data_IF_081330077961
#
_entry.id   IF_081330077961
#
_cell.length_a   1.000
_cell.length_b   1.000
_cell.length_c   1.000
_cell.angle_alpha   90.00
_cell.angle_beta   90.00
_cell.angle_gamma   90.00
#
_symmetry.space_group_name_H-M   'P 1'
#
loop_
_entity.id
_entity.type
_entity.pdbx_description
1 polymer ?
#
# COMPACT_ATOMS: atom_id res chain seq x y z
N UNK A 1 -14.64 -25.25 -9.83
CA UNK A 1 -14.03 -24.09 -9.87
C UNK A 1 -12.32 -24.14 -11.03
N UNK A 2 -12.01 -23.05 -11.77
CA UNK A 2 -10.43 -23.87 -12.60
C UNK A 2 -9.57 -22.76 -11.25
N UNK A 3 -8.60 -23.69 -11.01
CA UNK A 3 -7.66 -22.67 -10.18
C UNK A 3 -7.26 -21.15 -10.76
N UNK A 4 -7.47 -20.67 -9.87
CA UNK A 4 -7.02 -19.21 -10.29
C UNK A 4 -5.69 -18.73 -10.83
N UNK A 5 -4.85 -19.95 -10.83
CA UNK A 5 -3.08 -19.74 -11.04
C UNK A 5 -3.52 -20.18 -12.58
N UNK A 6 -4.05 -20.95 -13.15
CA UNK A 6 -4.35 -21.54 -14.06
C UNK A 6 -5.02 -20.98 -15.62
N UNK A 7 -5.84 -20.02 -15.03
CA UNK A 7 -6.60 -18.92 -15.52
C UNK A 7 -5.97 -18.20 -16.33
N UNK A 8 -4.70 -17.73 -15.27
CA UNK A 8 -3.68 -16.44 -15.38
C UNK A 8 -2.46 -17.59 -16.62
N UNK A 9 -2.38 -18.98 -16.74
CA UNK A 9 -1.20 -19.49 -16.88
C UNK A 9 -0.25 -19.34 -15.68
N UNK A 10 -0.76 -19.03 -15.04
CA UNK A 10 0.69 -19.29 -13.69
C UNK A 10 1.00 -20.26 -12.91
N UNK A 11 1.91 -20.58 -11.97
CA UNK A 11 2.29 -21.00 -11.22
C UNK A 11 1.73 -20.85 -9.70
N UNK A 12 1.37 -21.71 -9.19
CA UNK A 12 0.28 -21.64 -7.58
C UNK A 12 1.56 -20.70 -6.83
N UNK A 13 2.42 -21.41 -6.84
CA UNK A 13 3.90 -20.23 -6.43
C UNK A 13 4.14 -18.89 -6.61
N UNK A 14 3.82 -18.59 -7.74
CA UNK A 14 4.12 -17.33 -8.48
C UNK A 14 3.65 -16.14 -7.60
N UNK A 15 5.03 -15.14 -7.55
CA UNK A 15 4.61 -14.03 -6.63
C UNK A 15 3.95 -13.03 -7.17
N UNK A 16 3.27 -12.05 -6.41
CA UNK A 16 1.92 -11.38 -6.64
C UNK A 16 2.11 -10.00 -7.79
N UNK A 17 3.55 -9.76 -7.98
CA UNK A 17 4.01 -9.27 -9.32
C UNK A 17 3.93 -9.64 -10.15
N UNK A 18 4.33 -10.87 -10.34
CA UNK A 18 3.91 -11.59 -11.44
C UNK A 18 2.99 -12.15 -12.08
N UNK A 19 1.98 -12.03 -10.79
CA UNK A 19 0.25 -12.34 -11.25
C UNK A 19 0.09 -11.24 -11.48
N UNK A 20 0.37 -9.49 -11.20
CA UNK A 20 -0.51 -8.48 -11.64
C UNK A 20 0.58 -8.07 -12.89
N UNK A 21 1.71 -8.52 -13.08
CA UNK A 21 2.08 -8.77 -14.54
C UNK A 21 1.56 -8.93 -15.72
N UNK A 22 1.30 -10.27 -15.48
CA UNK A 22 0.21 -11.23 -16.70
C UNK A 22 -1.46 -11.05 -16.94
N UNK A 23 -1.93 -10.48 -15.13
CA UNK A 23 -3.26 -9.88 -15.65
C UNK A 23 -3.39 -8.86 -16.09
N UNK A 24 -2.19 -7.80 -16.18
CA UNK A 24 -2.34 -6.65 -17.09
C UNK A 24 -2.26 -7.06 -18.47
N UNK A 25 -1.26 -7.67 -18.56
CA UNK A 25 -0.64 -8.07 -20.09
C UNK A 25 -1.80 -8.88 -20.62
N UNK A 26 -2.90 -9.54 -20.14
CA UNK A 26 -4.24 -10.45 -20.92
C UNK A 26 -5.17 -9.62 -20.47
N UNK A 27 -5.56 -8.27 -20.06
CA UNK A 27 -6.39 -7.18 -20.34
C UNK A 27 -6.09 -6.55 -21.56
N UNK A 28 -4.62 -5.98 -21.28
CA UNK A 28 -4.62 -5.39 -22.83
C UNK A 28 -4.58 -6.64 -23.90
N UNK A 29 -4.32 -7.93 -24.06
CA UNK A 29 -4.62 -8.43 -25.26
C UNK A 29 -6.55 -8.93 -25.31
N UNK A 30 -7.10 -8.75 -24.26
CA UNK A 30 -8.57 -8.84 -24.63
C UNK A 30 -8.97 -7.66 -24.19
N UNK A 31 -8.72 -6.81 -24.86
CA UNK A 31 -8.65 -5.09 -24.91
C UNK A 31 -10.32 -5.47 -25.94
N UNK A 32 -11.41 -5.37 -25.59
CA UNK A 32 -12.60 -4.71 -27.34
C UNK A 32 -12.35 -3.91 -27.57
N UNK A 33 -11.54 -2.91 -27.66
CA UNK A 33 -10.81 -2.13 -28.39
C UNK A 33 -9.72 -2.06 -29.55
N UNK A 34 -9.50 -3.32 -29.26
CA UNK A 34 -8.21 -4.07 -29.58
C UNK A 34 -8.84 -4.06 -30.96
N UNK A 35 -8.37 -3.53 -32.33
CA UNK A 35 -8.65 -3.96 -33.66
C UNK A 35 -8.42 -5.17 -34.12
N UNK A 36 -8.99 -6.72 -34.03
CA UNK A 36 -8.73 -7.59 -34.68
C UNK A 36 -9.39 -8.99 -33.51
N UNK A 37 -9.35 -8.90 -32.78
CA UNK A 37 -10.28 -9.44 -31.19
C UNK A 37 -11.76 -9.67 -31.91
N UNK A 38 -12.29 -9.07 -32.52
CA UNK A 38 -14.02 -8.82 -32.81
C UNK A 38 -14.29 -9.83 -33.87
N UNK A 39 -13.10 -10.15 -34.38
CA UNK A 39 -13.08 -11.08 -35.78
C UNK A 39 -12.41 -12.83 -35.15
N UNK A 40 -12.17 -12.51 -33.76
CA UNK A 40 -11.72 -14.39 -33.69
C UNK A 40 -12.76 -14.54 -32.47
N UNK A 41 -13.31 -13.44 -31.35
CA UNK A 41 -14.36 -13.44 -30.23
C UNK A 41 -15.68 -12.94 -30.49
N UNK A 42 -16.63 -13.43 -29.78
CA UNK A 42 -17.66 -12.48 -30.11
C UNK A 42 -17.51 -11.88 -28.93
N UNK A 43 -18.37 -10.63 -28.61
CA UNK A 43 -18.30 -9.71 -27.29
C UNK A 43 -18.00 -10.06 -26.40
N UNK A 44 -19.42 -11.28 -26.30
CA UNK A 44 -19.83 -12.41 -24.82
C UNK A 44 -18.88 -12.89 -24.38
N UNK A 45 -18.02 -13.52 -25.47
CA UNK A 45 -16.83 -14.60 -25.16
C UNK A 45 -15.70 -13.55 -24.67
N UNK A 46 -15.38 -12.59 -25.26
CA UNK A 46 -14.13 -11.58 -24.77
C UNK A 46 -14.37 -10.80 -23.39
N UNK A 47 -15.71 -10.08 -22.80
CA UNK A 47 -16.19 -9.97 -21.86
C UNK A 47 -16.14 -11.17 -20.37
N UNK A 48 -16.67 -12.48 -21.25
CA UNK A 48 -16.73 -13.41 -19.92
C UNK A 48 -14.86 -14.04 -20.06
N UNK A 49 -14.45 -14.18 -20.96
CA UNK A 49 -12.82 -14.25 -20.75
C UNK A 49 -12.25 -13.13 -19.72
N UNK A 50 -12.35 -12.03 -19.88
CA UNK A 50 -12.04 -10.70 -19.32
C UNK A 50 -12.41 -11.01 -17.64
N UNK A 51 -14.31 -11.21 -17.74
CA UNK A 51 -14.65 -11.34 -16.14
C UNK A 51 -13.74 -12.57 -15.73
N UNK A 52 -13.35 -14.18 -16.25
CA UNK A 52 -12.68 -15.33 -15.47
C UNK A 52 -11.16 -14.46 -15.11
N UNK A 53 -10.41 -13.71 -15.63
CA UNK A 53 -9.40 -13.28 -15.73
C UNK A 53 -9.19 -12.33 -14.32
N UNK A 54 -10.16 -11.58 -14.02
CA UNK A 54 -10.68 -10.11 -12.86
C UNK A 54 -10.91 -11.29 -11.91
N UNK A 55 -12.26 -12.54 -11.87
CA UNK A 55 -12.19 -13.01 -10.73
C UNK A 55 -11.26 -14.20 -10.34
N UNK A 56 -10.29 -14.61 -11.30
CA UNK A 56 -8.63 -15.08 -10.70
C UNK A 56 -7.84 -14.30 -10.00
N UNK A 57 -7.99 -13.21 -10.30
CA UNK A 57 -6.78 -11.93 -9.70
C UNK A 57 -7.90 -11.78 -8.55
N UNK A 58 -8.61 -11.53 -8.14
CA UNK A 58 -9.40 -11.24 -6.99
C UNK A 58 -9.75 -12.40 -6.16
N UNK A 59 -9.59 -13.58 -6.32
CA UNK A 59 -9.19 -14.81 -5.73
C UNK A 59 -8.11 -15.37 -5.08
N UNK A 60 -6.68 -14.75 -5.80
CA UNK A 60 -5.66 -15.01 -5.89
C UNK A 60 -4.68 -13.66 -4.67
N UNK A 61 -5.25 -12.60 -4.96
CA UNK A 61 -5.45 -11.09 -3.96
C UNK A 61 -6.03 -11.73 -3.09
N UNK A 62 -6.89 -12.01 -2.72
CA UNK A 62 -7.85 -11.96 -0.97
C UNK A 62 -7.18 -13.62 -0.30
N UNK A 63 -6.94 -14.70 -1.16
CA UNK A 63 -6.22 -15.71 -0.40
C UNK A 63 -5.05 -15.56 0.14
N UNK A 64 -4.39 -14.71 -0.58
CA UNK A 64 -2.67 -13.88 -0.29
C UNK A 64 -2.83 -12.93 0.85
N UNK A 65 -3.89 -12.30 1.31
CA UNK A 65 -4.50 -11.43 2.02
C UNK A 65 -5.03 -12.06 3.37
N UNK A 66 -5.78 -12.97 2.92
CA UNK A 66 -5.98 -13.97 4.38
C UNK A 66 -4.80 -14.55 4.75
N UNK A 67 -3.72 -15.33 3.78
CA UNK A 67 -3.36 -15.80 4.06
C UNK A 67 -1.77 -14.89 5.46
N UNK A 68 -1.68 -13.66 5.23
CA UNK A 68 -0.95 -12.64 5.69
C UNK A 68 -2.03 -12.27 6.62
N UNK A 69 -3.52 -11.88 6.71
CA UNK A 69 -4.05 -12.07 8.40
C UNK A 69 -3.29 -13.01 8.95
N UNK A 70 -3.62 -14.51 8.56
CA UNK A 70 -3.71 -15.57 9.07
C UNK A 70 -2.07 -16.06 9.85
N UNK A 71 -0.95 -15.69 9.11
CA UNK A 71 0.33 -15.36 9.37
C UNK A 71 0.81 -14.11 10.11
N UNK A 72 -0.48 -13.44 10.94
CA UNK A 72 0.17 -11.96 11.87
C UNK A 72 0.50 -13.09 13.14
N UNK A 73 1.39 -12.48 13.69
CA UNK A 73 1.88 -13.30 14.58
C UNK A 73 0.88 -13.53 15.67
N UNK A 74 0.74 -14.76 16.05
CA UNK A 74 0.20 -15.29 16.64
C UNK A 74 1.17 -15.06 18.13
N UNK A 75 0.62 -14.74 18.99
CA UNK A 75 -0.05 -14.18 19.88
C UNK A 75 0.23 -13.50 21.08
N UNK A 76 -0.64 -12.09 21.81
CA UNK A 76 -1.46 -12.64 22.61
C UNK A 76 -2.90 -11.83 22.83
N UNK A 77 -4.31 -12.63 23.26
CA UNK A 77 -5.44 -12.21 23.38
C UNK A 77 -5.63 -11.97 24.87
N UNK A 78 -5.38 -10.55 25.51
CA UNK A 78 -5.67 -10.45 27.01
C UNK A 78 -6.29 -8.73 26.58
N UNK A 79 -7.44 -8.80 26.14
CA UNK A 79 -8.18 -7.78 26.73
C UNK A 79 -8.75 -7.86 28.24
N UNK A 80 -8.01 -7.42 29.10
CA UNK A 80 -8.95 -6.27 29.57
C UNK A 80 -8.07 -5.16 29.47
N UNK A 81 -8.58 -3.85 29.40
CA UNK A 81 -10.21 -2.80 29.73
C UNK A 81 -10.49 -1.99 29.02
N UNK A 82 -11.41 -1.57 28.00
CA UNK A 82 -11.66 -0.21 27.85
C UNK A 82 -11.84 1.18 28.09
N UNK A 83 -10.98 1.05 28.93
CA UNK A 83 -10.37 2.10 30.30
C UNK A 83 -9.15 2.83 30.24
N UNK A 84 -8.96 3.01 29.42
CA UNK A 84 -7.71 3.84 29.14
C UNK A 84 -7.57 5.07 27.58
N UNK A 85 -8.45 5.07 26.77
CA UNK A 85 -8.80 6.31 25.98
C UNK A 85 -8.59 7.49 26.34
N UNK A 86 -7.56 7.99 27.15
CA UNK A 86 -7.57 9.04 27.20
C UNK A 86 -6.09 9.77 27.69
N UNK A 87 -5.37 10.74 26.99
CA UNK A 87 -4.15 11.03 27.53
C UNK A 87 -2.78 10.39 27.67
N UNK A 88 -2.22 10.37 26.08
CA UNK A 88 -0.78 9.91 25.56
C UNK A 88 -0.95 9.55 24.26
N UNK A 89 -0.61 10.13 23.15
CA UNK A 89 -0.11 11.00 22.02
C UNK A 89 1.25 11.38 22.60
N UNK A 90 2.72 10.76 22.44
CA UNK A 90 3.51 11.05 21.31
C UNK A 90 4.11 9.21 20.87
N UNK A 91 4.62 9.46 19.57
CA UNK A 91 5.43 7.89 19.22
C UNK A 91 5.23 6.65 18.79
N UNK A 92 3.59 6.09 18.87
CA UNK A 92 3.19 4.98 18.85
C UNK A 92 2.80 4.34 17.41
N UNK A 93 2.45 5.18 16.49
CA UNK A 93 1.86 5.13 15.31
C UNK A 93 2.56 5.57 14.09
N UNK A 94 3.19 4.02 13.68
CA UNK A 94 3.87 4.25 12.35
C UNK A 94 3.19 4.66 11.05
N UNK A 95 3.06 6.13 11.16
CA UNK A 95 2.87 6.67 9.68
C UNK A 95 2.40 6.07 8.65
N UNK A 96 2.93 4.96 8.21
CA UNK A 96 2.76 3.95 7.20
C UNK A 96 1.74 2.76 7.62
N UNK A 97 1.52 2.67 8.79
CA UNK A 97 0.54 1.87 9.58
C UNK A 97 -0.91 2.64 9.33
N UNK A 98 -1.14 3.69 9.38
CA UNK A 98 -1.88 4.59 9.19
C UNK A 98 -2.35 4.58 8.14
N UNK A 99 -1.20 5.16 7.47
CA UNK A 99 -1.76 5.07 5.57
C UNK A 99 -2.38 3.48 5.16
N UNK A 100 -1.62 2.82 5.52
CA UNK A 100 -2.26 1.02 5.27
C UNK A 100 -3.44 1.03 5.86
N UNK A 101 -3.41 1.20 6.74
CA UNK A 101 -5.50 0.87 6.93
C UNK A 101 -6.15 1.84 6.43
N UNK A 102 -5.64 3.08 6.01
CA UNK A 102 -6.30 3.71 5.23
C UNK A 102 -6.43 3.30 3.84
N UNK A 103 -5.63 1.96 3.48
CA UNK A 103 -5.64 1.42 1.65
C UNK A 103 -4.95 2.11 0.84
N UNK A 104 -3.98 3.37 0.90
CA UNK A 104 -3.64 4.34 0.50
C UNK A 104 -1.95 3.85 0.23
N UNK A 105 -1.92 4.33 -1.63
CA UNK A 105 -0.37 3.92 -1.82
C UNK A 105 0.43 5.35 -1.17
N UNK A 106 1.99 5.07 -0.80
CA UNK A 106 2.66 6.31 -0.93
C UNK A 106 2.29 7.04 -2.41
N UNK A 107 2.45 6.56 -3.60
CA UNK A 107 1.87 7.61 -4.45
C UNK A 107 0.66 8.38 -4.75
N UNK A 108 -0.60 7.82 -4.18
CA UNK A 108 -1.64 8.68 -3.94
C UNK A 108 -1.41 9.67 -3.15
N UNK A 109 -0.84 9.53 -1.95
CA UNK A 109 -0.83 10.35 -0.93
C UNK A 109 0.24 11.51 -1.64
N UNK A 110 1.19 11.27 -2.01
CA UNK A 110 2.36 12.01 -2.54
C UNK A 110 2.10 12.98 -3.90
N UNK A 111 0.83 12.52 -4.75
CA UNK A 111 -0.18 12.74 -5.44
C UNK A 111 -1.03 14.48 -4.82
N UNK A 112 -1.34 13.51 -3.79
CA UNK A 112 -2.74 14.93 -3.21
C UNK A 112 -1.86 15.79 -2.46
N UNK A 113 -0.95 15.71 -1.75
CA UNK A 113 -0.15 16.67 -1.16
C UNK A 113 0.99 17.05 -1.51
N UNK A 114 1.16 17.10 -2.71
CA UNK A 114 2.71 17.47 -3.41
C UNK A 114 3.84 17.48 -3.23
N UNK A 115 4.13 16.16 -2.42
CA UNK A 115 5.68 15.98 -2.08
C UNK A 115 6.18 14.33 -2.44
N UNK A 116 6.94 14.30 -3.00
CA UNK A 116 7.84 13.32 -3.69
C UNK A 116 7.81 12.10 -3.07
N UNK A 117 7.65 10.94 -3.72
CA UNK A 117 6.58 9.67 -3.13
C UNK A 117 8.33 9.71 -2.14
N UNK A 118 9.22 9.39 -2.89
CA UNK A 118 10.88 9.30 -1.92
C UNK A 118 11.43 9.51 -0.66
N UNK A 119 10.56 11.19 -0.47
CA UNK A 119 10.59 11.54 0.70
C UNK A 119 9.49 10.89 1.53
N UNK A 120 8.19 11.17 1.18
CA UNK A 120 6.84 10.38 2.01
C UNK A 120 7.79 8.61 2.68
N UNK A 121 8.32 8.13 1.80
CA UNK A 121 8.47 6.62 1.79
C UNK A 121 10.14 6.62 3.38
N UNK A 122 11.32 7.78 3.18
CA UNK A 122 12.13 8.07 3.81
C UNK A 122 11.84 8.54 5.09
N UNK A 123 10.64 9.01 5.60
CA UNK A 123 9.69 9.93 6.70
C UNK A 123 9.10 8.38 7.38
N UNK A 124 8.74 7.04 6.50
CA UNK A 124 8.19 5.93 7.29
C UNK A 124 9.58 5.12 7.44
N UNK A 125 10.39 5.12 6.65
CA UNK A 125 11.48 4.38 6.81
C UNK A 125 12.24 4.52 8.10
N UNK A 126 12.18 5.73 8.15
CA UNK A 126 13.26 6.53 9.13
C UNK A 126 14.54 7.08 8.64
N UNK A 127 14.50 6.68 6.62
CA UNK A 127 16.06 7.35 6.20
C UNK A 127 16.17 8.54 6.48
N UNK A 128 16.45 9.27 7.49
CA UNK A 128 17.08 10.51 7.83
C UNK A 128 17.77 11.10 7.02
N UNK A 129 18.70 10.22 6.08
CA UNK A 129 20.18 10.42 5.88
C UNK A 129 19.16 11.18 4.08
N UNK A 130 18.52 10.26 3.76
CA UNK A 130 17.80 10.40 2.03
C UNK A 130 16.56 12.06 2.17
N UNK A 131 16.72 12.14 3.25
CA UNK A 131 15.84 14.12 3.48
C UNK A 131 16.70 15.27 3.20
N UNK A 132 15.48 15.88 3.26
CA UNK A 132 15.94 17.36 2.82
C UNK A 132 16.33 18.24 4.31
N UNK A 133 16.98 19.11 3.65
CA UNK A 133 17.49 20.09 5.34
C UNK A 133 15.79 20.11 6.26
N UNK A 134 16.19 20.36 7.41
CA UNK A 134 15.11 20.08 8.24
C UNK A 134 13.51 21.09 8.51
N UNK A 135 13.92 22.16 7.77
CA UNK A 135 13.02 23.03 7.38
C UNK A 135 11.95 22.74 6.53
N UNK A 136 12.71 22.59 5.07
CA UNK A 136 11.63 21.27 4.23
C UNK A 136 10.46 20.25 4.98
N UNK A 137 11.71 19.70 5.91
CA UNK A 137 10.58 18.11 6.01
C UNK A 137 10.04 17.98 7.17
N UNK A 138 9.80 19.32 8.06
CA UNK A 138 9.23 20.20 8.88
C UNK A 138 7.66 20.11 8.20
N UNK A 139 7.80 21.08 6.98
CA UNK A 139 6.95 21.27 6.08
C UNK A 139 6.15 20.04 5.65
N UNK A 140 6.39 19.01 5.33
CA UNK A 140 6.41 17.24 4.69
C UNK A 140 5.50 16.68 6.31
N UNK A 141 6.04 16.89 7.16
CA UNK A 141 5.60 16.09 7.89
C UNK A 141 4.46 16.63 8.21
N UNK A 142 4.04 17.93 8.03
CA UNK A 142 2.78 18.83 8.66
C UNK A 142 1.58 18.85 7.82
N UNK A 143 2.15 18.71 6.14
CA UNK A 143 1.18 18.24 4.67
C UNK A 143 0.69 16.51 4.86
N UNK A 144 1.68 15.72 5.73
CA UNK A 144 1.52 14.58 5.83
C UNK A 144 0.52 13.79 6.91
N UNK A 145 0.52 14.70 7.88
CA UNK A 145 -0.01 14.59 9.36
C UNK A 145 -1.38 14.92 9.00
N UNK A 146 -1.56 16.07 8.34
CA UNK A 146 -3.19 16.74 8.27
C UNK A 146 -3.49 16.00 7.32
N UNK A 147 -3.14 15.39 6.40
CA UNK A 147 -3.75 14.15 5.18
C UNK A 147 -4.23 13.39 6.16
N UNK A 148 -3.24 12.19 7.11
CA UNK A 148 -3.64 10.97 7.80
C UNK A 148 -4.71 11.62 9.01
N UNK A 149 -5.09 12.70 8.84
CA UNK A 149 -5.76 12.96 10.00
C UNK A 149 -4.96 13.41 11.78
N UNK A 150 -4.14 13.61 11.74
CA UNK A 150 -3.19 13.18 13.09
C UNK A 150 -3.23 15.25 13.03
N UNK A 151 -2.30 15.30 14.19
CA UNK A 151 -1.93 17.00 14.69
C UNK A 151 -0.68 17.34 14.06
N UNK A 152 0.02 18.03 13.48
CA UNK A 152 1.21 18.23 12.61
C UNK A 152 1.64 18.99 13.30
N UNK A 153 1.30 19.33 14.51
CA UNK A 153 2.81 20.01 15.92
C UNK A 153 3.02 18.73 16.50
N UNK A 154 1.84 17.99 16.72
CA UNK A 154 2.57 16.71 17.56
C UNK A 154 3.47 15.43 16.76
N UNK A 155 3.48 15.66 15.35
CA UNK A 155 4.33 14.76 14.84
C UNK A 155 5.22 15.01 14.27
N UNK A 156 5.23 16.45 13.87
CA UNK A 156 7.17 17.31 13.91
C UNK A 156 7.54 17.28 15.18
N UNK A 157 6.92 17.18 16.13
CA UNK A 157 7.72 17.37 17.83
C UNK A 157 8.14 15.73 18.28
N UNK A 158 7.40 14.63 17.40
CA UNK A 158 7.86 13.38 17.63
C UNK A 158 8.81 13.02 16.67
N UNK A 159 9.44 13.87 15.43
CA UNK A 159 9.95 13.46 14.91
C UNK A 159 11.59 14.63 14.65
N UNK A 160 11.26 15.10 15.45
CA UNK A 160 12.87 16.37 15.64
C UNK A 160 13.62 15.50 16.12
N UNK A 161 13.35 14.77 17.83
CA UNK A 161 14.56 14.21 17.96
C UNK A 161 15.43 13.20 17.53
N UNK A 162 14.77 12.65 16.49
CA UNK A 162 15.31 11.34 15.30
C UNK A 162 15.86 11.97 14.18
N UNK A 163 15.60 13.23 13.49
CA UNK A 163 16.15 14.40 13.30
C UNK A 163 17.45 14.80 13.68
N UNK A 164 17.59 15.11 15.24
CA UNK A 164 18.61 15.92 15.55
C UNK A 164 19.85 14.58 15.63
N UNK A 165 19.49 13.53 16.43
CA UNK A 165 20.84 12.49 17.03
C UNK A 165 21.07 11.66 15.35
N UNK A 166 20.44 11.85 14.14
CA UNK A 166 21.22 11.52 13.16
C UNK A 166 22.45 12.85 12.09
N UNK A 167 22.24 13.96 12.84
CA UNK A 167 22.96 15.18 12.49
C UNK A 167 24.29 14.86 13.33
N UNK A 168 24.15 14.47 14.73
CA UNK A 168 25.19 14.54 15.75
C UNK A 168 26.23 13.33 15.62
N UNK A 169 25.50 12.56 14.71
CA UNK A 169 26.80 10.88 14.24
C UNK A 169 27.52 11.56 12.92
N UNK A 170 27.60 12.68 12.52
CA UNK A 170 28.22 12.91 11.08
C UNK A 170 29.56 13.58 11.75
#
# INVERSE_FOLDING_TARGET
>A
MKDPYEVLGLNTDSPMSEVEATYRKLLKVFDPKSPGLSALWSKEEIEALRQEIEEAYRTIKLKRQEEKKKKGPAVNPQTPDVQKAEREAPLGYSLKEIRQKMGLSLQEVAEQIKVRPSILRAIEEGCLKDLPPWTYVKGFLRLYAKFLGLDPAEVVKAFEPLFQESRDKR
#
